data_IF_151220349590
#
_entry.id   IF_151220349590
#
_cell.length_a   1.000
_cell.length_b   1.000
_cell.length_c   1.000
_cell.angle_alpha   90.00
_cell.angle_beta   90.00
_cell.angle_gamma   90.00
#
_symmetry.space_group_name_H-M   'P 1'
#
loop_
_entity.id
_entity.type
_entity.pdbx_description
1 polymer ?
#
# COMPACT_ATOMS: atom_id res chain seq x y z
N UNK A 1 2.18 7.19 -15.45
CA UNK A 1 2.97 8.22 -15.16
C UNK A 1 2.82 9.49 -14.60
N UNK A 2 3.18 9.98 -14.02
CA UNK A 2 2.70 11.47 -12.95
C UNK A 2 3.35 12.64 -14.10
N UNK A 3 2.41 13.54 -14.36
CA UNK A 3 2.48 14.25 -15.10
C UNK A 3 1.96 15.96 -14.23
N UNK A 4 2.63 16.85 -14.23
CA UNK A 4 2.86 18.09 -13.70
C UNK A 4 3.29 19.21 -15.27
N UNK A 5 1.66 20.13 -15.15
CA UNK A 5 1.51 20.93 -16.22
C UNK A 5 1.68 20.72 -17.78
N UNK A 6 1.13 19.07 -17.69
CA UNK A 6 1.72 18.60 -19.21
C UNK A 6 2.82 17.79 -19.82
N UNK A 7 4.04 17.98 -18.50
CA UNK A 7 5.40 17.64 -18.53
C UNK A 7 5.29 16.17 -17.66
N UNK A 8 5.69 15.27 -18.38
CA UNK A 8 6.14 13.89 -17.18
C UNK A 8 7.39 14.09 -15.92
N UNK A 9 6.93 13.79 -15.19
CA UNK A 9 7.61 14.20 -13.40
C UNK A 9 8.07 12.99 -13.64
N UNK A 10 9.93 13.01 -14.07
CA UNK A 10 10.97 11.88 -13.45
C UNK A 10 10.79 11.70 -12.02
N UNK A 11 10.26 9.94 -11.73
CA UNK A 11 10.64 9.32 -10.27
C UNK A 11 11.66 8.40 -10.56
N UNK A 12 12.22 8.14 -8.79
CA UNK A 12 12.79 7.20 -9.14
C UNK A 12 12.50 5.35 -9.88
N UNK A 13 11.33 5.53 -10.51
CA UNK A 13 10.44 3.83 -10.84
C UNK A 13 10.61 4.64 -12.38
N UNK A 14 10.58 5.78 -13.31
CA UNK A 14 10.36 6.48 -14.25
C UNK A 14 11.20 7.18 -15.28
N UNK A 15 12.58 7.71 -14.50
CA UNK A 15 13.61 7.90 -14.67
C UNK A 15 14.71 7.05 -15.38
N UNK A 16 14.90 7.39 -16.72
CA UNK A 16 16.54 7.05 -17.44
C UNK A 16 17.28 7.54 -17.56
N UNK A 17 17.47 9.04 -16.98
CA UNK A 17 18.97 9.59 -16.41
C UNK A 17 19.33 8.90 -14.42
N UNK A 18 21.19 8.44 -15.18
CA UNK A 18 21.47 7.66 -14.02
C UNK A 18 21.77 8.22 -12.86
N UNK A 19 22.48 9.74 -13.44
CA UNK A 19 22.60 10.64 -12.49
C UNK A 19 21.36 11.37 -11.79
N UNK A 20 20.22 11.41 -12.76
CA UNK A 20 19.24 12.13 -11.84
C UNK A 20 18.55 10.87 -10.49
N UNK A 21 18.59 9.39 -11.31
CA UNK A 21 17.93 8.13 -10.24
C UNK A 21 18.98 8.06 -9.15
N UNK A 22 20.59 8.42 -9.15
CA UNK A 22 21.31 8.30 -8.15
C UNK A 22 21.47 9.25 -6.86
N UNK A 23 21.34 10.44 -7.25
CA UNK A 23 20.81 11.37 -6.30
C UNK A 23 19.84 11.43 -5.81
N UNK A 24 18.60 11.18 -6.76
CA UNK A 24 17.24 10.64 -6.02
C UNK A 24 16.91 9.89 -5.08
N UNK A 25 17.77 8.56 -5.50
CA UNK A 25 18.02 7.77 -3.97
C UNK A 25 18.56 7.77 -3.20
N UNK A 26 19.74 8.59 -3.41
CA UNK A 26 20.57 8.84 -2.24
C UNK A 26 19.78 9.83 -1.32
N UNK A 27 19.03 10.75 -1.36
CA UNK A 27 18.28 11.58 -0.74
C UNK A 27 16.89 11.16 -0.02
N UNK A 28 17.09 9.82 -0.52
CA UNK A 28 15.35 8.71 0.28
C UNK A 28 16.17 7.62 0.84
N UNK A 29 17.42 6.82 0.76
CA UNK A 29 18.22 6.17 0.99
C UNK A 29 18.19 5.83 2.89
N UNK A 30 18.08 7.19 3.18
CA UNK A 30 18.51 7.18 4.31
C UNK A 30 17.18 6.52 4.85
N UNK A 31 15.97 6.69 4.86
CA UNK A 31 14.47 6.59 5.17
C UNK A 31 14.67 4.68 5.29
N UNK A 32 14.94 4.36 4.29
CA UNK A 32 15.09 2.81 3.96
C UNK A 32 16.27 2.02 5.04
N UNK A 33 17.11 2.96 5.24
CA UNK A 33 18.34 2.11 6.06
C UNK A 33 17.68 0.82 7.51
N UNK A 34 18.20 0.18 7.40
CA UNK A 34 17.60 -0.96 8.60
C UNK A 34 17.48 -0.56 9.59
N UNK A 35 18.61 0.71 10.40
CA UNK A 35 18.15 1.74 11.17
C UNK A 35 16.80 2.47 11.37
N UNK A 36 16.28 2.68 10.85
CA UNK A 36 15.59 3.59 10.14
C UNK A 36 13.76 2.66 10.10
N UNK A 37 13.96 1.60 9.90
CA UNK A 37 13.22 0.55 9.54
C UNK A 37 12.36 -0.71 10.55
N UNK A 38 13.79 -0.60 11.61
CA UNK A 38 13.88 -0.57 13.33
C UNK A 38 12.90 0.10 13.93
N UNK A 39 12.89 1.31 13.84
CA UNK A 39 11.70 2.48 14.47
C UNK A 39 10.04 2.10 13.89
N UNK A 40 9.94 1.07 12.83
CA UNK A 40 8.54 1.22 12.50
C UNK A 40 8.09 -0.50 13.71
N UNK A 41 9.14 -1.23 13.60
CA UNK A 41 8.72 -2.29 14.42
C UNK A 41 7.54 -2.04 15.47
N UNK A 42 7.72 -1.60 16.61
CA UNK A 42 6.65 -1.21 17.16
C UNK A 42 5.23 -1.05 16.31
N UNK A 43 4.95 0.49 15.38
CA UNK A 43 3.88 0.06 14.72
C UNK A 43 3.44 -1.09 13.78
N UNK A 44 4.26 -2.01 13.35
CA UNK A 44 3.60 -3.36 12.48
C UNK A 44 3.58 -3.89 13.69
N UNK A 45 4.11 -4.40 14.96
CA UNK A 45 3.96 -5.43 16.26
C UNK A 45 2.10 -5.03 16.70
N UNK A 46 1.99 -3.56 17.11
CA UNK A 46 0.41 -3.13 17.29
C UNK A 46 -0.36 -3.32 16.60
N UNK A 47 -0.46 -3.11 15.01
CA UNK A 47 -1.06 -3.64 14.27
C UNK A 47 -1.37 -5.23 13.89
N UNK A 48 -0.40 -5.69 14.00
CA UNK A 48 -0.11 -7.39 14.26
C UNK A 48 -1.26 -8.01 15.42
N UNK A 49 -0.92 -7.39 16.20
CA UNK A 49 -1.72 -7.83 17.70
C UNK A 49 -3.38 -7.27 17.12
N UNK A 50 -3.35 -6.41 17.07
CA UNK A 50 -4.82 -5.93 16.49
C UNK A 50 -5.67 -7.13 15.05
N UNK A 51 -4.62 -7.52 14.43
CA UNK A 51 -5.27 -8.92 13.54
C UNK A 51 -5.23 -9.46 13.78
N UNK A 52 -4.41 -10.10 14.90
CA UNK A 52 -4.88 -11.61 15.29
C UNK A 52 -5.97 -11.53 16.61
N UNK A 53 -5.98 -10.26 17.25
CA UNK A 53 -7.59 -10.15 18.28
C UNK A 53 -8.77 -10.28 17.21
N UNK A 54 -8.58 -9.45 16.18
CA UNK A 54 -9.79 -9.31 15.39
C UNK A 54 -10.10 -10.76 14.26
N UNK A 55 -9.08 -11.57 14.11
CA UNK A 55 -9.25 -12.47 13.53
C UNK A 55 -10.03 -14.09 14.58
N UNK A 56 -9.24 -13.84 15.83
CA UNK A 56 -10.09 -14.55 16.84
C UNK A 56 -11.65 -14.56 16.94
N UNK A 57 -11.67 -12.92 17.41
CA UNK A 57 -12.92 -12.33 17.35
C UNK A 57 -13.86 -12.94 16.62
N UNK A 58 -13.64 -12.95 15.11
CA UNK A 58 -14.26 -12.36 14.01
C UNK A 58 -14.56 -14.56 13.14
N UNK A 59 -13.91 -14.92 13.55
CA UNK A 59 -13.57 -16.25 12.74
C UNK A 59 -13.02 -17.51 13.00
N UNK A 60 -12.97 -17.51 14.63
CA UNK A 60 -12.41 -18.71 15.43
C UNK A 60 -13.67 -19.67 15.69
N UNK A 61 -14.80 -19.10 16.23
CA UNK A 61 -16.08 -19.56 15.71
C UNK A 61 -16.11 -20.96 14.69
N UNK A 62 -15.56 -20.85 13.58
CA UNK A 62 -15.84 -21.17 12.53
C UNK A 62 -17.14 -20.87 11.50
N UNK A 63 -18.04 -20.09 12.28
CA UNK A 63 -19.43 -19.58 11.68
C UNK A 63 -19.30 -18.75 10.56
N UNK A 64 -18.44 -17.95 10.84
CA UNK A 64 -18.26 -16.99 9.44
C UNK A 64 -16.76 -17.32 8.19
N UNK A 65 -17.03 -17.31 7.16
CA UNK A 65 -16.38 -17.98 6.33
C UNK A 65 -15.30 -16.86 5.67
N UNK A 66 -13.94 -16.85 6.12
CA UNK A 66 -12.58 -15.81 6.44
C UNK A 66 -12.30 -15.80 4.95
N UNK A 67 -12.55 -14.41 4.12
CA UNK A 67 -11.71 -14.01 2.52
C UNK A 67 -10.36 -13.75 3.43
N UNK A 68 -9.68 -14.65 3.28
CA UNK A 68 -8.07 -14.22 3.79
C UNK A 68 -7.35 -13.28 2.75
N UNK A 69 -7.34 -13.72 1.77
CA UNK A 69 -6.92 -12.36 0.96
C UNK A 69 -7.21 -11.22 0.93
N UNK A 70 -8.32 -10.88 1.35
CA UNK A 70 -8.90 -9.86 1.71
C UNK A 70 -8.63 -9.20 2.82
N UNK A 71 -8.69 -10.00 3.64
CA UNK A 71 -8.37 -9.84 5.47
C UNK A 71 -6.57 -9.21 5.18
N UNK A 72 -6.04 -10.23 4.79
CA UNK A 72 -4.85 -9.98 4.38
C UNK A 72 -4.36 -8.09 4.18
N UNK A 73 -5.37 -7.85 2.76
CA UNK A 73 -5.24 -6.81 2.16
C UNK A 73 -5.82 -5.46 3.05
N UNK A 74 -6.26 -6.06 4.00
CA UNK A 74 -6.98 -4.73 5.14
C UNK A 74 -5.62 -4.76 5.98
N UNK A 75 -5.24 -5.71 6.40
CA UNK A 75 -3.75 -5.48 7.22
C UNK A 75 -2.96 -4.96 7.05
N UNK A 76 -2.63 -5.08 5.50
CA UNK A 76 -0.75 -4.14 4.88
C UNK A 76 -1.66 -2.66 4.98
N UNK A 77 -3.14 -2.49 4.01
CA UNK A 77 -3.63 -0.81 4.45
C UNK A 77 -3.29 -0.63 5.56
N UNK A 78 -3.70 -1.34 6.71
CA UNK A 78 -3.39 -0.50 8.18
C UNK A 78 -1.87 -0.88 8.69
N UNK A 79 -1.49 -1.42 8.09
CA UNK A 79 0.12 -1.20 8.40
C UNK A 79 0.74 -0.28 7.86
N UNK A 80 0.33 -0.24 6.30
CA UNK A 80 0.80 0.71 5.48
C UNK A 80 0.62 2.54 6.20
N UNK A 81 -0.29 3.26 6.73
CA UNK A 81 -1.26 3.97 6.96
C UNK A 81 -0.84 4.03 8.47
N UNK A 82 -0.35 3.25 9.43
CA UNK A 82 0.55 3.62 10.59
C UNK A 82 2.02 3.86 10.70
N UNK A 83 2.77 3.43 9.48
CA UNK A 83 4.37 3.66 8.84
C UNK A 83 3.82 5.11 8.00
N UNK A 84 2.98 5.46 7.01
CA UNK A 84 3.26 6.17 6.57
C UNK A 84 2.42 7.82 7.42
N UNK A 85 1.63 7.39 7.91
CA UNK A 85 1.11 8.61 8.45
C UNK A 85 1.02 8.62 9.93
N UNK A 86 1.35 7.45 10.79
CA UNK A 86 1.17 7.48 12.19
C UNK A 86 -0.14 6.99 12.47
N UNK A 87 -1.14 6.79 11.59
CA UNK A 87 -2.21 6.33 11.73
C UNK A 87 -2.99 5.45 10.86
N UNK A 88 -3.98 4.28 11.55
CA UNK A 88 -4.35 3.23 11.11
C UNK A 88 -5.59 3.87 10.46
N UNK A 89 -5.71 3.35 8.62
CA UNK A 89 -7.62 3.34 8.37
C UNK A 89 -8.15 3.07 9.08
N UNK A 90 -8.21 1.89 10.01
CA UNK A 90 -9.37 1.09 10.20
C UNK A 90 -10.16 -0.06 9.68
N UNK A 91 -9.13 -0.31 8.42
CA UNK A 91 -9.94 -1.67 8.00
C UNK A 91 -10.22 -2.81 8.57
N UNK A 92 -8.94 -3.25 9.48
CA UNK A 92 -8.84 -4.92 10.39
C UNK A 92 -10.69 -3.96 11.68
N UNK A 93 -10.20 -3.33 12.25
CA UNK A 93 -11.65 -2.72 13.38
C UNK A 93 -13.15 -2.70 12.83
N UNK A 94 -13.18 -2.34 11.49
CA UNK A 94 -14.11 -2.61 10.89
C UNK A 94 -14.82 -3.33 9.70
N UNK A 95 -13.90 -4.28 9.36
CA UNK A 95 -14.11 -5.32 8.66
C UNK A 95 -14.38 -5.01 7.14
N UNK A 96 -14.30 -3.69 6.36
CA UNK A 96 -14.62 -3.08 5.61
C UNK A 96 -13.91 -2.49 4.96
N UNK A 97 -14.34 -2.21 3.52
CA UNK A 97 -13.64 -1.46 2.51
C UNK A 97 -13.34 0.28 2.59
N UNK A 98 -12.71 1.00 3.68
CA UNK A 98 -12.67 2.03 4.28
C UNK A 98 -12.57 3.07 2.72
N UNK A 99 -13.75 3.96 2.71
CA UNK A 99 -14.02 5.01 1.59
C UNK A 99 -13.35 4.21 0.14
N UNK A 100 -13.53 3.00 -0.32
CA UNK A 100 -13.20 2.06 -1.38
C UNK A 100 -12.07 2.16 -2.22
N UNK A 101 -11.36 2.19 -1.05
CA UNK A 101 -9.77 2.39 -1.27
C UNK A 101 -9.12 0.99 -2.35
N UNK A 102 -9.70 -0.04 -1.44
CA UNK A 102 -9.53 -1.61 -2.20
C UNK A 102 -9.96 -1.63 -3.23
N UNK A 103 -11.40 -1.53 -3.60
CA UNK A 103 -12.06 -1.55 -5.11
C UNK A 103 -11.36 -0.59 -5.61
N UNK A 104 -11.16 0.88 -5.34
CA UNK A 104 -10.72 2.13 -6.41
C UNK A 104 -9.10 1.39 -7.07
N UNK A 105 -8.32 0.66 -6.31
CA UNK A 105 -7.17 -0.48 -6.39
C UNK A 105 -7.28 -1.11 -7.42
N UNK A 106 -8.50 -2.15 -7.06
CA UNK A 106 -8.19 -3.06 -8.10
C UNK A 106 -9.06 -2.45 -9.48
N UNK A 107 -10.02 -1.37 -9.49
CA UNK A 107 -10.28 -1.13 -10.29
C UNK A 107 -9.33 -0.21 -11.97
N UNK A 108 -8.12 0.29 -10.75
CA UNK A 108 -7.20 0.74 -11.53
C UNK A 108 -6.31 -0.25 -12.26
N UNK A 109 -6.02 -1.11 -11.49
CA UNK A 109 -5.32 -2.27 -11.99
C UNK A 109 -6.12 -2.94 -13.21
N UNK A 110 -7.38 -3.03 -13.03
CA UNK A 110 -8.26 -3.94 -14.23
C UNK A 110 -8.57 -2.69 -15.71
N UNK A 111 -8.22 -1.62 -15.36
CA UNK A 111 -7.77 -0.64 -16.16
C UNK A 111 -6.55 -0.50 -17.24
N UNK A 112 -5.92 -0.56 -16.34
CA UNK A 112 -3.96 -0.48 -16.19
C UNK A 112 -3.49 -1.50 -17.04
N UNK A 113 -4.18 -2.61 -16.95
CA UNK A 113 -3.55 -3.98 -17.26
C UNK A 113 -3.26 -3.76 -18.77
N UNK A 114 -4.90 -3.83 -19.21
CA UNK A 114 -4.83 -3.39 -20.96
C UNK A 114 -4.20 -2.86 -21.36
N UNK A 115 -4.67 -1.39 -20.81
CA UNK A 115 -4.10 -0.27 -21.15
C UNK A 115 -2.25 -0.25 -21.15
N UNK A 116 -1.73 -0.97 -20.46
CA UNK A 116 0.01 -1.08 -20.61
C UNK A 116 0.35 -1.93 -21.72
N UNK A 117 -0.83 -3.15 -22.02
CA UNK A 117 -0.18 -3.58 -22.84
C UNK A 117 -0.34 -2.96 -24.39
N UNK A 118 -1.48 -2.01 -24.66
CA UNK A 118 -1.98 -1.55 -25.62
C UNK A 118 -2.38 -0.08 -25.60
N UNK A 119 -1.15 0.83 -25.47
CA UNK A 119 -1.22 2.37 -25.04
C UNK A 119 -2.15 2.56 -25.89
N UNK A 120 -2.74 2.74 -27.25
CA UNK A 120 -3.57 3.55 -28.35
C UNK A 120 -4.90 3.20 -27.91
N UNK A 121 -5.24 2.51 -26.30
CA UNK A 121 -6.44 2.29 -26.13
C UNK A 121 -6.62 3.53 -25.32
N UNK A 122 -5.95 4.35 -24.77
CA UNK A 122 -5.91 5.51 -23.70
C UNK A 122 -5.98 7.03 -24.39
N UNK A 123 -6.44 6.81 -25.36
CA UNK A 123 -6.82 8.06 -26.56
C UNK A 123 -8.36 8.11 -26.08
#
# INVERSE_FOLDING_TARGET
MTVSKGEPLPSLFSTLDESFHANLRRSVNNAFSMSSLVQYEPMVDETTEIFLNQTDRLFADGATVCDFARWLQFFAFDVIGSITYSKRHGFIEKNEDIDGIVKSLANIFDYSAPVGQMPWLDK
#
